data_IF_410768076756
#
_entry.id   IF_410768076756
#
_cell.length_a   1.000
_cell.length_b   1.000
_cell.length_c   1.000
_cell.angle_alpha   90.00
_cell.angle_beta   90.00
_cell.angle_gamma   90.00
#
_symmetry.space_group_name_H-M   'P 1'
#
loop_
_entity.id
_entity.type
_entity.pdbx_description
1 polymer ?
#
# COMPACT_ATOMS: atom_id res chain seq x y z
N UNK A 1 -11.99 -23.05 20.68
CA UNK A 1 -12.32 -22.89 19.05
C UNK A 1 -11.39 -22.03 18.27
N UNK A 2 -10.48 -22.89 17.50
CA UNK A 2 -9.01 -22.20 16.88
C UNK A 2 -9.25 -21.55 15.56
N UNK A 3 -9.31 -20.09 16.40
CA UNK A 3 -9.18 -18.94 14.88
C UNK A 3 -8.38 -19.30 13.91
N UNK A 4 -8.74 -19.48 12.84
CA UNK A 4 -7.65 -19.64 11.73
C UNK A 4 -7.71 -18.38 11.70
N UNK A 5 -6.25 -17.98 11.62
CA UNK A 5 -6.23 -16.28 10.77
C UNK A 5 -6.02 -16.63 9.70
N UNK A 6 -6.61 -15.25 9.39
CA UNK A 6 -6.78 -15.50 7.86
C UNK A 6 -5.27 -14.60 7.02
N UNK A 7 -4.36 -14.97 6.49
CA UNK A 7 -3.82 -14.59 5.91
C UNK A 7 -3.37 -13.25 5.51
N UNK A 8 -2.60 -11.98 5.72
CA UNK A 8 -2.60 -11.18 4.23
C UNK A 8 -1.78 -10.82 3.66
N UNK A 9 -2.57 -10.90 2.01
CA UNK A 9 -1.40 -11.01 1.04
C UNK A 9 -1.06 -9.30 0.85
N UNK A 10 0.31 -9.82 0.75
CA UNK A 10 1.32 -8.68 0.34
C UNK A 10 1.74 -8.44 -0.75
N UNK A 11 1.22 -7.60 -1.50
CA UNK A 11 1.81 -7.45 -2.84
C UNK A 11 3.19 -5.54 -3.10
N UNK A 12 4.14 -5.99 -2.89
CA UNK A 12 5.37 -5.11 -3.08
C UNK A 12 5.78 -4.66 -4.16
N UNK A 13 5.47 -3.67 -4.70
CA UNK A 13 6.25 -3.59 -5.78
C UNK A 13 7.48 -2.83 -4.77
N UNK A 14 8.66 -3.01 -5.54
CA UNK A 14 10.28 -2.78 -5.02
C UNK A 14 10.61 -1.98 -5.79
N UNK A 15 11.55 -0.93 -5.19
CA UNK A 15 12.01 0.34 -6.02
C UNK A 15 12.98 -0.61 -7.17
N UNK A 16 13.04 -1.82 -7.28
CA UNK A 16 13.67 -2.10 -8.65
C UNK A 16 12.98 -2.39 -9.32
N UNK A 17 11.31 -2.18 -9.50
CA UNK A 17 10.30 -2.71 -10.54
C UNK A 17 10.16 -4.03 -9.99
N UNK A 18 10.11 -5.08 -8.94
CA UNK A 18 9.51 -6.19 -8.72
C UNK A 18 7.97 -6.25 -8.29
N UNK A 19 7.86 -6.57 -8.77
CA UNK A 19 6.37 -7.10 -8.08
C UNK A 19 6.16 -8.15 -6.89
N UNK A 20 6.42 -8.09 -6.15
CA UNK A 20 6.49 -9.66 -4.77
C UNK A 20 5.06 -9.72 -4.71
N UNK A 21 4.44 -10.66 -4.75
CA UNK A 21 3.61 -11.27 -4.06
C UNK A 21 3.34 -12.26 -2.82
N UNK A 22 3.24 -11.42 -1.43
CA UNK A 22 3.29 -12.03 -0.32
C UNK A 22 1.84 -12.35 0.60
N UNK A 23 1.82 -13.91 -0.47
CA UNK A 23 1.21 -14.65 0.34
C UNK A 23 1.39 -15.33 1.68
N UNK A 24 0.76 -14.92 2.63
CA UNK A 24 1.23 -15.28 3.81
C UNK A 24 0.49 -16.95 4.12
N UNK A 25 0.60 -18.01 3.97
CA UNK A 25 -0.12 -19.37 3.94
C UNK A 25 1.23 -20.01 4.42
N UNK A 26 0.93 -21.04 5.55
CA UNK A 26 1.90 -21.85 5.74
C UNK A 26 2.48 -22.89 5.04
N UNK A 27 2.11 -23.08 3.45
CA UNK A 27 2.29 -24.03 3.30
C UNK A 27 2.74 -24.15 1.61
N UNK A 28 2.30 -22.73 1.12
CA UNK A 28 3.23 -22.68 -0.58
C UNK A 28 4.01 -21.30 -0.76
N UNK A 29 5.08 -21.34 -0.98
CA UNK A 29 5.74 -20.43 -1.68
C UNK A 29 5.74 -20.31 -2.82
N UNK A 30 5.28 -19.40 -3.55
CA UNK A 30 4.70 -19.19 -5.02
C UNK A 30 5.68 -17.66 -5.38
N UNK A 31 6.57 -17.84 -5.98
CA UNK A 31 6.73 -16.32 -6.91
C UNK A 31 7.44 -16.11 -7.45
N UNK A 32 6.57 -15.12 -8.31
CA UNK A 32 6.62 -14.47 -9.32
C UNK A 32 7.28 -13.17 -9.64
N UNK A 33 8.43 -12.94 -10.49
CA UNK A 33 9.30 -12.54 -10.33
C UNK A 33 9.60 -11.74 -11.33
N UNK A 34 9.08 -10.10 -11.75
CA UNK A 34 9.24 -9.41 -13.14
C UNK A 34 10.94 -8.60 -12.96
N UNK A 35 11.70 -8.67 -13.33
CA UNK A 35 12.83 -7.95 -13.14
C UNK A 35 12.99 -6.96 -14.28
N UNK A 36 13.48 -5.08 -13.19
CA UNK A 36 13.70 -4.24 -13.82
C UNK A 36 14.31 -3.34 -13.23
N UNK A 37 15.77 -2.86 -13.81
CA UNK A 37 16.53 -2.33 -12.59
C UNK A 37 16.56 -0.71 -12.88
N UNK A 38 16.46 0.27 -11.72
CA UNK A 38 16.62 1.80 -11.64
C UNK A 38 17.48 2.14 -10.60
N UNK A 39 18.09 3.26 -10.69
CA UNK A 39 19.92 3.80 -10.07
C UNK A 39 18.55 4.52 -8.77
N UNK A 40 19.44 4.47 -7.61
CA UNK A 40 19.20 4.60 -6.69
C UNK A 40 19.08 6.16 -6.09
N UNK A 41 18.78 7.37 -6.73
CA UNK A 41 18.72 8.68 -6.67
C UNK A 41 16.97 8.91 -7.07
N UNK A 42 16.06 8.04 -7.06
CA UNK A 42 14.62 7.99 -7.69
C UNK A 42 13.45 7.97 -6.43
N UNK A 43 13.67 7.77 -5.51
CA UNK A 43 12.54 7.15 -4.33
C UNK A 43 11.00 8.78 -4.80
N UNK A 44 11.51 9.99 -4.73
CA UNK A 44 10.65 10.86 -5.39
C UNK A 44 10.06 10.95 -6.40
N UNK A 45 10.89 10.73 -7.50
CA UNK A 45 10.84 10.73 -9.22
C UNK A 45 9.96 9.47 -9.51
N UNK A 46 9.72 8.34 -8.47
CA UNK A 46 8.95 7.59 -9.28
C UNK A 46 7.54 7.64 -9.49
N UNK A 47 7.19 8.32 -9.02
CA UNK A 47 5.57 8.61 -8.62
C UNK A 47 5.36 9.38 -9.73
N UNK A 48 6.25 10.17 -10.87
CA UNK A 48 5.92 10.76 -11.95
C UNK A 48 5.65 9.82 -13.02
N UNK A 49 6.54 9.03 -13.04
CA UNK A 49 5.82 7.31 -14.25
C UNK A 49 4.68 6.82 -14.14
N UNK A 50 3.94 7.47 -14.70
CA UNK A 50 2.46 6.94 -14.59
C UNK A 50 2.63 5.37 -15.16
N UNK A 51 3.73 4.33 -15.87
CA UNK A 51 3.41 3.32 -16.15
C UNK A 51 3.92 2.41 -15.15
N UNK A 52 4.91 2.93 -13.60
CA UNK A 52 4.51 2.34 -12.49
C UNK A 52 3.26 2.41 -11.47
N UNK A 53 2.86 3.91 -11.97
CA UNK A 53 1.58 3.79 -10.84
C UNK A 53 0.53 2.88 -11.49
N UNK A 54 0.41 2.96 -13.15
CA UNK A 54 -0.78 2.05 -13.51
C UNK A 54 -0.56 0.55 -13.22
N UNK A 55 1.03 0.32 -13.34
CA UNK A 55 1.13 -0.76 -12.66
C UNK A 55 0.93 -1.50 -11.29
N UNK A 56 1.11 -0.63 -10.15
CA UNK A 56 0.35 -0.82 -8.77
C UNK A 56 -1.43 -0.45 -8.83
N UNK A 57 -1.76 -0.25 -9.79
CA UNK A 57 -2.95 0.04 -10.05
C UNK A 57 -3.57 -1.06 -10.39
N UNK A 58 -3.27 -1.79 -11.29
CA UNK A 58 -3.28 -3.23 -11.80
C UNK A 58 -3.06 -4.55 -10.82
N UNK A 59 -2.29 -4.58 -9.92
CA UNK A 59 -2.38 -5.09 -8.40
C UNK A 59 -3.99 -5.22 -7.87
N UNK A 60 -4.48 -4.19 -7.98
CA UNK A 60 -6.04 -4.21 -7.38
C UNK A 60 -6.91 -5.09 -8.32
N UNK A 61 -6.81 -5.15 -9.43
CA UNK A 61 -7.50 -6.15 -10.30
C UNK A 61 -7.74 -7.05 -9.99
N UNK A 62 -6.81 -8.00 -8.95
CA UNK A 62 -6.19 -9.48 -8.66
C UNK A 62 -7.45 -9.37 -7.30
N UNK A 63 -8.02 -8.76 -6.29
CA UNK A 63 -8.19 -8.45 -5.62
C UNK A 63 -9.78 -8.35 -5.59
N UNK A 64 -11.09 -8.72 -4.76
CA UNK A 64 -12.50 -8.38 -4.99
C UNK A 64 -12.02 -7.65 -3.42
N UNK A 65 -12.91 -6.40 -3.72
CA UNK A 65 -12.59 -5.38 -2.61
C UNK A 65 -13.91 -4.26 -2.90
N UNK A 66 -14.20 -3.94 -1.46
CA UNK A 66 -15.94 -2.61 -1.66
C UNK A 66 -14.81 -1.37 -1.15
N UNK A 67 -13.71 -1.38 -0.67
CA UNK A 67 -13.20 0.01 0.66
C UNK A 67 -11.75 -0.29 0.56
N UNK A 68 -11.23 0.72 -0.09
CA UNK A 68 -9.84 1.14 -0.22
C UNK A 68 -9.30 2.28 0.29
N UNK A 69 -8.13 1.84 0.83
CA UNK A 69 -7.19 2.92 1.92
C UNK A 69 -6.18 3.58 0.99
N UNK A 70 -5.73 4.42 0.88
CA UNK A 70 -4.45 4.92 0.44
C UNK A 70 -3.87 5.73 1.52
N UNK A 71 -2.22 5.26 1.70
CA UNK A 71 -1.62 5.94 3.02
C UNK A 71 -0.34 6.66 1.90
N UNK A 72 -0.77 8.35 3.13
CA UNK A 72 -0.27 9.23 1.72
C UNK A 72 -0.21 9.19 0.60
N UNK A 73 -1.19 9.87 0.10
CA UNK A 73 -1.33 10.08 -1.48
C UNK A 73 -0.24 11.59 -2.14
N UNK A 74 0.31 11.94 -0.64
CA UNK A 74 1.30 13.30 -1.55
C UNK A 74 0.69 13.93 -2.73
N UNK A 75 1.62 13.60 -3.92
CA UNK A 75 0.86 14.75 -4.91
C UNK A 75 -0.55 14.04 -5.42
N UNK A 76 -0.96 13.10 -5.19
CA UNK A 76 -1.95 12.42 -5.79
C UNK A 76 -1.79 11.85 -7.43
N UNK A 77 -0.52 10.87 -6.94
CA UNK A 77 -0.44 10.06 -8.26
C UNK A 77 -0.84 8.73 -8.77
N UNK A 78 -1.46 8.37 -7.24
CA UNK A 78 -2.10 7.22 -7.52
C UNK A 78 -3.66 7.69 -7.35
N UNK A 79 -3.53 8.49 -6.74
CA UNK A 79 -5.18 9.00 -6.34
C UNK A 79 -5.89 9.47 -7.24
N UNK A 80 -5.26 9.94 -8.08
CA UNK A 80 -5.83 10.18 -9.60
C UNK A 80 -6.15 8.61 -10.69
N UNK A 81 -5.74 7.92 -10.40
CA UNK A 81 -6.51 6.69 -10.75
C UNK A 81 -7.35 6.00 -10.15
N UNK A 82 -7.11 6.01 -8.85
CA UNK A 82 -7.99 5.76 -7.72
C UNK A 82 -9.47 5.76 -7.71
N UNK A 83 -9.88 7.09 -7.86
CA UNK A 83 -11.01 8.15 -7.84
C UNK A 83 -12.01 7.43 -8.72
N UNK A 84 -11.03 7.20 -9.98
CA UNK A 84 -11.49 6.54 -11.37
C UNK A 84 -12.10 5.00 -10.93
N UNK A 85 -12.19 4.07 -9.94
CA UNK A 85 -12.52 3.04 -9.71
C UNK A 85 -14.02 3.19 -9.18
N UNK A 86 -15.25 2.57 -10.20
CA UNK A 86 -16.36 2.92 -9.62
C UNK A 86 -16.65 1.97 -8.33
N UNK A 87 -17.91 2.08 -7.68
CA UNK A 87 -18.34 1.34 -6.68
C UNK A 87 -17.85 0.86 -5.81
N UNK A 88 -16.91 1.46 -5.04
CA UNK A 88 -15.89 1.72 -4.14
C UNK A 88 -15.89 2.77 -3.25
N UNK A 89 -15.76 2.57 -2.09
CA UNK A 89 -15.82 3.47 -0.80
C UNK A 89 -14.09 3.76 -0.50
N UNK A 90 -14.04 4.45 -0.85
CA UNK A 90 -12.09 5.58 -0.85
C UNK A 90 -12.13 6.29 0.19
N UNK A 91 -10.72 6.12 0.80
CA UNK A 91 -10.48 7.41 1.85
C UNK A 91 -8.95 7.36 1.91
N UNK A 92 -8.41 8.11 2.18
CA UNK A 92 -7.17 8.42 1.86
C UNK A 92 -6.40 9.51 3.33
N UNK A 93 -5.55 8.68 4.07
CA UNK A 93 -4.91 9.49 4.68
C UNK A 93 -3.72 10.60 4.44
N UNK A 94 -3.39 11.58 4.82
CA UNK A 94 -2.28 12.54 4.56
C UNK A 94 -2.00 13.12 5.99
N UNK A 95 -0.73 13.01 6.09
CA UNK A 95 -0.01 14.01 7.54
C UNK A 95 0.60 15.13 7.02
N UNK A 96 0.79 15.65 5.88
CA UNK A 96 0.91 17.02 5.44
C UNK A 96 0.18 17.77 5.35
N UNK A 97 0.13 18.91 6.11
CA UNK A 97 -0.62 19.92 5.67
C UNK A 97 -1.00 20.47 4.45
N UNK A 98 0.13 20.72 3.49
CA UNK A 98 0.04 21.43 2.41
C UNK A 98 0.11 20.29 1.46
N UNK A 99 0.28 19.40 1.46
CA UNK A 99 -0.27 17.81 0.92
C UNK A 99 -2.29 17.98 0.83
N UNK A 100 -2.53 17.78 1.76
CA UNK A 100 -3.91 18.08 2.43
C UNK A 100 -4.68 19.20 1.54
N UNK A 101 -4.11 20.33 1.37
CA UNK A 101 -4.72 21.55 1.11
C UNK A 101 -4.38 21.14 -0.37
N UNK A 102 -3.63 21.13 -0.85
CA UNK A 102 -3.29 20.78 -2.55
C UNK A 102 -4.40 19.50 -3.02
N UNK A 103 -4.45 18.48 -2.35
CA UNK A 103 -4.81 17.41 -2.58
C UNK A 103 -6.81 17.45 -2.83
N UNK A 104 -7.06 18.91 -1.70
CA UNK A 104 -8.66 19.16 -1.64
C UNK A 104 -8.98 19.93 -2.46
N UNK A 105 -7.97 20.62 -3.15
CA UNK A 105 -8.29 21.85 -4.33
C UNK A 105 -7.93 20.92 -5.50
N UNK A 106 -7.21 19.86 -6.11
CA UNK A 106 -6.60 19.27 -7.07
C UNK A 106 -7.55 18.00 -7.37
N UNK A 107 -8.39 17.88 -6.23
CA UNK A 107 -9.36 16.50 -6.44
C UNK A 107 -10.77 16.88 -5.44
N UNK A 108 -11.59 17.38 -6.32
CA UNK A 108 -12.13 17.65 -5.01
C UNK A 108 -13.66 16.38 -4.63
N UNK A 109 -13.27 15.38 -5.73
CA UNK A 109 -14.21 14.17 -5.31
C UNK A 109 -13.61 13.76 -3.90
N UNK A 110 -12.47 14.03 -3.66
CA UNK A 110 -11.71 13.90 -2.08
C UNK A 110 -12.38 14.53 -0.95
N UNK A 111 -13.43 15.22 -1.36
CA UNK A 111 -14.18 15.77 -0.17
C UNK A 111 -14.75 14.60 0.75
N UNK A 112 -14.79 15.07 1.76
CA UNK A 112 -15.32 14.03 2.67
C UNK A 112 -14.77 12.59 3.30
N UNK A 113 -13.51 12.39 2.20
CA UNK A 113 -12.75 11.01 1.96
C UNK A 113 -11.24 11.10 2.33
N UNK A 114 -10.82 12.40 2.19
CA UNK A 114 -9.13 12.85 2.89
C UNK A 114 -9.20 13.12 4.30
N UNK A 115 -8.61 12.03 4.59
CA UNK A 115 -8.63 12.39 6.55
C UNK A 115 -7.25 13.03 6.93
N UNK A 116 -6.71 14.06 7.19
CA UNK A 116 -5.75 15.08 7.23
C UNK A 116 -4.98 14.08 8.79
N UNK A 117 -4.40 13.58 8.94
CA UNK A 117 -3.75 12.42 10.58
C UNK A 117 -2.77 12.21 10.02
N UNK A 118 -1.88 11.56 11.51
CA UNK A 118 -0.90 10.37 11.42
C UNK A 118 -0.99 9.40 10.93
N UNK A 119 -1.17 8.70 10.37
CA UNK A 119 -1.69 6.83 9.78
C UNK A 119 -0.90 5.85 11.18
N UNK A 120 0.06 6.57 11.79
CA UNK A 120 0.81 5.44 12.80
C UNK A 120 -0.07 5.46 13.71
N UNK A 121 -1.23 6.95 14.14
CA UNK A 121 -1.73 6.86 15.19
C UNK A 121 -3.44 6.78 14.78
N UNK A 122 -3.75 7.00 13.60
CA UNK A 122 -4.97 6.59 13.30
C UNK A 122 -5.29 5.62 13.45
N UNK A 123 -7.07 5.72 13.85
CA UNK A 123 -7.83 4.30 13.56
C UNK A 123 -7.68 3.81 12.53
N UNK A 124 -8.75 2.55 12.22
CA UNK A 124 -9.44 1.64 11.26
C UNK A 124 -10.59 2.45 10.66
N UNK A 125 -10.23 3.21 9.57
CA UNK A 125 -11.40 4.66 9.07
C UNK A 125 -12.12 3.51 8.48
N UNK A 126 -12.41 2.33 8.68
CA UNK A 126 -13.50 0.98 7.99
C UNK A 126 -13.95 0.20 8.98
N UNK A 127 -14.89 -0.28 9.01
CA UNK A 127 -15.34 -1.20 10.06
C UNK A 127 -15.17 -2.86 9.64
N UNK A 128 -15.60 -3.23 8.44
CA UNK A 128 -15.26 -3.77 7.42
C UNK A 128 -13.80 -4.19 7.03
N UNK A 129 -13.71 -5.06 6.21
CA UNK A 129 -12.23 -5.56 5.12
C UNK A 129 -12.47 -4.12 4.49
N UNK A 130 -11.09 -4.04 4.38
CA UNK A 130 -10.91 -2.50 3.57
C UNK A 130 -9.04 -3.20 2.70
N UNK A 131 -8.84 -2.66 1.58
CA UNK A 131 -7.73 -2.92 1.09
C UNK A 131 -7.22 -1.97 1.47
N UNK A 132 -5.44 -2.04 1.47
CA UNK A 132 -4.66 -0.47 1.84
C UNK A 132 -3.86 -0.61 0.94
N UNK A 133 -3.28 0.38 0.15
CA UNK A 133 -2.31 1.35 -1.05
C UNK A 133 -1.74 2.32 -0.43
N UNK A 134 -0.62 2.51 -1.17
CA UNK A 134 0.26 3.40 -1.10
C UNK A 134 1.79 3.48 -1.59
N UNK A 135 2.37 4.46 -1.82
CA UNK A 135 3.80 4.43 -1.82
C UNK A 135 4.50 5.27 -0.59
N UNK A 136 4.86 4.22 0.34
CA UNK A 136 5.08 4.23 1.34
C UNK A 136 6.88 4.88 1.46
N UNK A 137 6.56 6.45 2.82
CA UNK A 137 7.89 6.56 2.58
C UNK A 137 8.97 5.71 3.53
N UNK A 138 9.86 5.46 3.25
CA UNK A 138 10.91 4.55 3.18
C UNK A 138 11.63 4.13 4.42
N UNK A 139 11.81 5.50 5.38
CA UNK A 139 11.83 5.78 6.55
C UNK A 139 11.35 4.89 8.01
N UNK A 140 9.73 5.47 7.20
CA UNK A 140 8.92 4.66 7.98
C UNK A 140 7.80 3.56 7.59
N UNK A 141 8.43 2.61 6.52
CA UNK A 141 7.47 1.78 5.88
C UNK A 141 7.58 0.46 6.99
N UNK A 142 8.58 0.19 7.76
CA UNK A 142 8.15 -1.26 8.56
C UNK A 142 7.48 -0.73 9.78
N UNK A 143 7.43 0.51 10.12
CA UNK A 143 6.35 0.93 11.40
C UNK A 143 5.16 0.96 10.53
N UNK A 144 4.66 1.68 9.15
CA UNK A 144 3.55 1.18 8.71
C UNK A 144 3.34 0.36 8.33
N UNK A 145 3.73 -0.47 8.01
CA UNK A 145 3.77 -2.06 8.12
C UNK A 145 3.33 -2.88 9.81
N UNK A 146 3.78 -2.46 10.39
CA UNK A 146 3.32 -3.28 11.94
C UNK A 146 2.14 -2.30 12.22
N UNK A 147 1.91 -1.24 12.09
CA UNK A 147 0.25 -0.70 12.06
C UNK A 147 -0.56 -1.09 11.32
N UNK A 148 -0.27 -1.68 10.50
CA UNK A 148 -1.17 -2.54 9.20
C UNK A 148 -1.67 -3.74 10.12
N UNK A 149 -0.42 -4.43 10.65
CA UNK A 149 -0.64 -5.72 11.55
C UNK A 149 -1.59 -5.42 12.76
N UNK A 150 -1.90 -4.39 12.92
CA UNK A 150 -2.87 -3.89 14.28
C UNK A 150 -4.50 -4.46 13.69
N UNK A 151 -4.37 -4.30 12.65
CA UNK A 151 -5.56 -4.30 11.64
C UNK A 151 -5.85 -5.23 10.68
N UNK A 152 -5.01 -6.18 10.86
CA UNK A 152 -5.24 -7.74 10.45
C UNK A 152 -6.45 -8.17 9.78
N UNK A 153 -7.24 -8.08 10.95
CA UNK A 153 -8.72 -8.95 10.61
C UNK A 153 -9.59 -8.52 9.81
N UNK A 154 -9.17 -7.48 9.25
CA UNK A 154 -9.78 -6.27 8.66
C UNK A 154 -8.93 -5.87 7.24
N UNK A 155 -7.69 -6.06 6.84
CA UNK A 155 -6.97 -5.86 6.04
C UNK A 155 -6.41 -6.89 5.16
N UNK A 156 -6.97 -7.24 4.35
CA UNK A 156 -6.88 -8.66 3.68
C UNK A 156 -5.63 -8.37 2.47
N UNK A 157 -5.32 -7.54 2.35
CA UNK A 157 -3.82 -7.02 1.45
C UNK A 157 -3.94 -5.53 1.17
N UNK A 158 -2.70 -5.90 1.34
CA UNK A 158 -1.55 -4.41 1.18
C UNK A 158 -0.50 -4.09 -0.19
N UNK A 159 -0.79 -3.13 -0.79
CA UNK A 159 -0.90 -3.18 -2.28
C UNK A 159 0.75 -1.70 -2.28
N UNK A 160 1.79 -1.76 -2.48
CA UNK A 160 2.45 -0.76 -2.51
C UNK A 160 4.03 -1.17 -3.00
N UNK A 161 4.73 0.31 -2.85
CA UNK A 161 5.66 0.38 -3.11
C UNK A 161 6.75 0.38 -1.62
N UNK A 162 7.89 -1.00 -1.18
CA UNK A 162 8.74 -0.90 -0.30
C UNK A 162 10.03 -0.65 -0.80
N UNK A 163 11.24 -0.62 -0.33
CA UNK A 163 12.29 -0.64 -0.57
C UNK A 163 12.50 -2.28 -0.36
N UNK A 164 13.75 -2.89 -1.29
CA UNK A 164 14.19 -4.51 -1.61
C UNK A 164 14.11 -4.96 -0.10
N UNK A 165 14.98 -4.28 0.42
CA UNK A 165 15.41 -4.90 1.73
C UNK A 165 14.32 -5.03 2.75
N UNK A 166 13.17 -4.43 3.43
CA UNK A 166 11.92 -4.08 3.80
C UNK A 166 11.25 -5.40 3.08
N UNK A 167 11.16 -5.41 1.92
CA UNK A 167 10.53 -7.04 1.17
C UNK A 167 11.21 -7.88 1.72
N UNK A 168 12.23 -8.04 1.77
CA UNK A 168 13.10 -9.20 1.49
C UNK A 168 13.19 -9.77 3.54
N UNK A 169 13.03 -8.69 4.60
CA UNK A 169 12.67 -8.93 5.93
C UNK A 169 11.23 -9.29 5.73
N UNK A 170 10.73 -9.30 5.34
CA UNK A 170 8.78 -9.59 5.63
C UNK A 170 9.12 -10.90 4.82
N UNK A 171 9.55 -11.14 4.17
CA UNK A 171 9.58 -12.63 3.47
C UNK A 171 10.64 -13.86 3.96
N UNK A 172 12.01 -13.34 4.43
CA UNK A 172 12.67 -13.99 5.30
C UNK A 172 12.09 -14.98 6.30
N UNK A 173 12.36 -16.34 6.58
CA UNK A 173 12.04 -17.26 7.37
C UNK A 173 12.27 -16.26 9.01
N UNK A 174 12.04 -16.74 9.70
CA UNK A 174 12.56 -16.55 11.50
C UNK A 174 13.48 -17.60 11.73
N UNK A 175 14.48 -16.83 11.71
CA UNK A 175 16.02 -17.96 12.24
C UNK A 175 17.10 -17.55 10.97
N UNK A 176 16.56 -16.94 9.93
CA UNK A 176 17.49 -16.71 9.11
C UNK A 176 18.65 -15.16 9.14
N UNK A 177 19.64 -15.60 9.99
CA UNK A 177 20.80 -14.61 10.03
C UNK A 177 21.31 -14.39 9.00
N UNK A 178 20.88 -13.18 8.32
CA UNK A 178 21.78 -11.84 7.28
C UNK A 178 23.15 -11.71 7.65
#
# INVERSE_FOLDING_TARGET
MSGVQKPITLLVYLSTYQLVNLLTTPSTNTFAFMHYTLKKSLGQHFLKDENVCRKIISALGKQKFERLLEIGPGGGALTKFLLNIDGIDFKAIELDEEKVNYLSRAYPELNGKLIHEDFLEACAPFEQEFIIIGNFPYNISSQILFKILEWKEKVPAVIGMFQKEVAQRIISKPNSKS
#
